data_IF_848234637672
#
_entry.id   IF_848234637672
#
_cell.length_a   1.000
_cell.length_b   1.000
_cell.length_c   1.000
_cell.angle_alpha   90.00
_cell.angle_beta   90.00
_cell.angle_gamma   90.00
#
_symmetry.space_group_name_H-M   'P 1'
#
loop_
_entity.id
_entity.type
_entity.pdbx_description
1 polymer ?
#
# COMPACT_ATOMS: atom_id res chain seq x y z
N UNK A 1 4.51 0.80 0.29
CA UNK A 1 4.16 1.47 1.78
C UNK A 1 3.54 3.04 1.89
N UNK A 2 4.31 3.96 1.78
CA UNK A 2 3.55 5.26 2.21
C UNK A 2 2.36 5.98 1.33
N UNK A 3 1.93 5.18 0.37
CA UNK A 3 0.62 5.39 0.31
C UNK A 3 -0.84 4.45 1.04
N UNK A 4 -0.03 3.34 1.26
CA UNK A 4 -0.86 2.32 2.44
C UNK A 4 -1.03 2.85 4.01
N UNK A 5 0.09 3.91 4.27
CA UNK A 5 -0.24 4.81 5.40
C UNK A 5 -0.76 5.37 5.31
N UNK A 6 -1.02 6.78 4.46
CA UNK A 6 -1.55 7.35 3.58
C UNK A 6 -2.86 6.58 3.78
N UNK A 7 -3.32 5.88 2.84
CA UNK A 7 -4.81 5.16 3.37
C UNK A 7 -5.15 4.95 4.52
N UNK A 8 -4.30 4.09 5.35
CA UNK A 8 -4.76 4.16 6.90
C UNK A 8 -5.41 5.64 7.86
N UNK A 9 -4.45 6.66 7.77
CA UNK A 9 -4.23 7.69 8.22
C UNK A 9 -5.50 7.94 7.71
N UNK A 10 -6.26 7.84 6.34
CA UNK A 10 -7.56 8.11 5.79
C UNK A 10 -8.57 7.43 6.81
N UNK A 11 -8.21 6.39 6.66
CA UNK A 11 -9.65 5.25 7.36
C UNK A 11 -9.91 6.03 9.26
N UNK A 12 -8.71 5.94 9.81
CA UNK A 12 -8.54 6.67 11.10
C UNK A 12 -9.10 7.87 10.79
N UNK A 13 -8.61 9.30 9.79
CA UNK A 13 -9.25 10.44 10.09
C UNK A 13 -11.13 9.96 9.97
N UNK A 14 -11.62 9.09 9.53
CA UNK A 14 -12.81 9.37 8.65
C UNK A 14 -13.78 8.03 9.59
N UNK A 15 -13.29 7.45 10.79
CA UNK A 15 -13.53 6.45 11.18
C UNK A 15 -14.40 4.91 10.71
N UNK A 16 -13.37 5.14 9.59
CA UNK A 16 -13.89 3.89 8.63
C UNK A 16 -13.14 2.55 8.82
N UNK A 17 -13.44 2.50 10.06
CA UNK A 17 -12.57 0.86 10.59
C UNK A 17 -12.83 -0.08 10.76
N UNK A 18 -13.45 -0.76 9.47
CA UNK A 18 -13.92 -2.40 9.40
C UNK A 18 -12.76 -3.02 8.65
N UNK A 19 -12.59 -4.16 9.61
CA UNK A 19 -12.04 -5.18 9.18
C UNK A 19 -11.47 -5.33 8.07
N UNK A 20 -10.54 -5.32 7.20
CA UNK A 20 -10.20 -5.42 6.10
C UNK A 20 -10.29 -7.04 6.33
N UNK A 21 -10.71 -7.90 4.57
CA UNK A 21 -11.10 -9.21 4.42
C UNK A 21 -9.75 -9.74 4.17
N UNK A 22 -9.34 -11.05 5.25
CA UNK A 22 -8.45 -12.05 4.68
C UNK A 22 -8.10 -12.46 3.59
N UNK A 23 -7.49 -11.94 2.60
CA UNK A 23 -7.45 -12.85 1.56
C UNK A 23 -6.22 -13.77 1.76
N UNK A 24 -6.92 -15.53 1.39
CA UNK A 24 -5.84 -15.94 1.44
C UNK A 24 -4.42 -16.33 0.48
N UNK A 25 -4.42 -15.40 -0.73
CA UNK A 25 -4.10 -15.32 -2.04
C UNK A 25 -3.20 -14.00 -2.24
N UNK A 26 -1.92 -14.15 -2.34
CA UNK A 26 -0.94 -12.81 -2.78
C UNK A 26 -1.62 -12.16 -3.56
N UNK A 27 -2.26 -12.93 -5.09
CA UNK A 27 -2.65 -12.14 -6.27
C UNK A 27 -3.70 -11.02 -5.69
N UNK A 28 -4.33 -11.96 -5.15
CA UNK A 28 -5.95 -11.07 -4.21
C UNK A 28 -5.21 -9.76 -3.58
N UNK A 29 -4.46 -10.06 -2.27
CA UNK A 29 -3.97 -9.33 -1.88
C UNK A 29 -3.35 -7.91 -2.78
N UNK A 30 -2.75 -8.02 -3.89
CA UNK A 30 -2.00 -7.06 -4.86
C UNK A 30 -3.16 -5.76 -5.66
N UNK A 31 -4.25 -6.96 -6.28
CA UNK A 31 -5.22 -6.33 -6.68
C UNK A 31 -5.86 -5.89 -5.63
N UNK A 32 -6.60 -6.37 -4.31
CA UNK A 32 -7.34 -5.74 -3.59
C UNK A 32 -6.56 -4.12 -3.10
N UNK A 33 -5.00 -4.04 -2.58
CA UNK A 33 -4.37 -2.60 -2.51
C UNK A 33 -4.56 -1.53 -3.65
N UNK A 34 -4.63 -2.15 -4.83
CA UNK A 34 -4.24 -1.27 -5.89
C UNK A 34 -5.41 -0.72 -6.29
N UNK A 35 -6.77 -1.10 -5.47
CA UNK A 35 -8.59 -0.48 -5.58
C UNK A 35 -8.53 0.32 -4.82
N UNK A 36 -7.74 0.13 -3.96
CA UNK A 36 -8.13 0.94 -2.55
C UNK A 36 -7.02 2.10 -1.91
N UNK A 37 -6.22 2.08 -2.49
CA UNK A 37 -4.62 2.80 -1.96
C UNK A 37 -4.98 4.22 -3.27
N UNK A 38 -4.75 5.47 -2.74
CA UNK A 38 -4.65 6.95 -3.33
C UNK A 38 -4.20 6.74 -4.57
N UNK A 39 -4.56 7.46 -5.65
CA UNK A 39 -3.96 7.44 -6.98
C UNK A 39 -2.09 8.09 -6.87
N UNK A 40 -1.06 7.93 -7.18
CA UNK A 40 -0.16 8.48 -6.68
C UNK A 40 0.11 9.94 -7.44
N UNK A 41 -0.45 10.03 -8.60
CA UNK A 41 -0.48 11.07 -9.28
C UNK A 41 -1.54 12.47 -8.53
N UNK A 42 -2.18 12.32 -7.60
CA UNK A 42 -3.29 13.15 -6.46
C UNK A 42 -2.06 13.46 -5.49
N UNK A 43 -0.92 12.50 -4.82
CA UNK A 43 0.07 12.80 -3.78
C UNK A 43 1.14 13.24 -3.93
N UNK A 44 1.68 12.91 -4.88
CA UNK A 44 3.28 13.25 -5.83
C UNK A 44 3.41 14.15 -6.72
N UNK A 45 4.37 14.96 -6.54
CA UNK A 45 4.75 16.22 -8.09
C UNK A 45 5.60 15.65 -8.47
N UNK A 46 6.46 14.87 -8.05
CA UNK A 46 7.78 14.43 -8.81
C UNK A 46 7.59 13.54 -9.62
N UNK A 47 8.17 13.91 -10.94
CA UNK A 47 7.26 13.31 -11.98
C UNK A 47 8.65 12.09 -12.66
N UNK A 48 9.68 11.97 -11.80
CA UNK A 48 10.73 10.62 -11.91
C UNK A 48 10.33 10.23 -10.75
N UNK A 49 9.36 10.36 -9.69
CA UNK A 49 9.02 9.37 -8.52
C UNK A 49 8.02 9.12 -9.07
N UNK A 50 6.92 9.25 -10.24
CA UNK A 50 5.91 9.14 -10.64
C UNK A 50 6.11 8.03 -11.83
N UNK A 51 6.87 8.52 -12.46
CA UNK A 51 7.64 7.37 -13.47
C UNK A 51 8.19 6.04 -12.75
N UNK A 52 8.95 6.08 -12.03
CA UNK A 52 9.06 4.88 -11.02
C UNK A 52 8.38 4.24 -10.57
N UNK A 53 7.12 4.50 -9.64
CA UNK A 53 5.91 4.02 -9.34
C UNK A 53 5.20 3.47 -10.24
N UNK A 54 4.61 4.19 -11.75
CA UNK A 54 3.86 3.54 -12.62
C UNK A 54 4.11 2.79 -13.63
N UNK A 55 5.91 2.89 -13.89
CA UNK A 55 6.21 2.02 -15.35
C UNK A 55 7.34 1.50 -14.52
N UNK A 56 8.60 1.89 -13.92
CA UNK A 56 9.82 0.89 -13.67
C UNK A 56 9.11 -0.14 -12.88
N UNK A 57 8.38 -0.09 -11.70
CA UNK A 57 7.80 -0.38 -10.42
C UNK A 57 6.82 -1.12 -10.44
N UNK A 58 5.91 -1.60 -11.57
CA UNK A 58 4.37 -1.18 -10.86
C UNK A 58 3.93 -2.34 -10.25
N UNK A 59 4.40 -3.25 -9.71
CA UNK A 59 4.41 -4.24 -8.91
C UNK A 59 5.40 -4.17 -7.85
N UNK A 60 5.86 -3.33 -7.74
CA UNK A 60 6.92 -2.90 -6.81
C UNK A 60 8.21 -3.06 -7.07
N UNK A 61 9.30 -2.90 -6.16
CA UNK A 61 10.56 -3.53 -6.29
C UNK A 61 10.95 -4.95 -6.62
N UNK A 62 11.17 -5.25 -8.00
CA UNK A 62 11.46 -6.76 -8.11
C UNK A 62 12.98 -7.02 -8.82
N UNK A 63 13.91 -7.43 -8.05
CA UNK A 63 15.32 -7.52 -8.29
C UNK A 63 15.72 -9.24 -8.85
N UNK A 64 15.15 -9.22 -10.10
CA UNK A 64 15.05 -10.49 -10.61
C UNK A 64 17.03 -11.33 -10.84
N UNK A 65 17.96 -10.26 -10.12
CA UNK A 65 19.35 -10.96 -9.95
C UNK A 65 19.38 -11.18 -8.44
N UNK A 66 18.58 -10.81 -8.04
CA UNK A 66 18.85 -10.78 -6.19
C UNK A 66 17.82 -12.40 -5.94
N UNK A 67 16.78 -12.09 -6.47
CA UNK A 67 16.03 -13.20 -6.77
C UNK A 67 16.63 -14.80 -7.35
N UNK A 68 17.38 -14.68 -8.45
CA UNK A 68 18.23 -15.90 -9.18
C UNK A 68 19.53 -16.13 -8.47
N UNK A 69 20.76 -15.45 -7.53
CA UNK A 69 21.27 -15.75 -7.23
C UNK A 69 20.24 -16.04 -5.40
N UNK A 70 19.38 -16.16 -4.65
CA UNK A 70 18.85 -16.47 -3.87
C UNK A 70 18.64 -17.59 -4.03
N UNK A 71 17.78 -18.05 -5.31
CA UNK A 71 17.34 -19.44 -5.58
C UNK A 71 18.40 -20.23 -5.85
N UNK A 72 19.39 -20.00 -6.55
CA UNK A 72 20.67 -20.53 -6.94
C UNK A 72 21.62 -20.95 -5.81
N UNK A 73 21.66 -20.09 -4.79
CA UNK A 73 22.94 -20.21 -3.73
C UNK A 73 22.16 -20.67 -2.23
N UNK A 74 21.10 -20.56 -2.36
CA UNK A 74 20.10 -20.35 -0.95
C UNK A 74 19.13 -21.48 -1.00
N UNK A 75 18.42 -21.21 -2.08
CA UNK A 75 16.90 -22.87 -2.27
C UNK A 75 17.46 -23.84 -2.88
N UNK A 76 18.13 -23.84 -3.65
CA UNK A 76 18.29 -25.11 -4.42
C UNK A 76 19.43 -25.56 -3.64
N UNK A 77 20.50 -25.25 -3.04
CA UNK A 77 21.16 -25.87 -2.05
C UNK A 77 20.79 -26.09 -0.50
N UNK A 78 19.57 -26.06 -0.43
CA UNK A 78 19.05 -26.68 0.78
C UNK A 78 19.36 -25.86 2.18
N UNK A 79 19.63 -24.39 2.35
CA UNK A 79 20.16 -23.91 2.98
C UNK A 79 18.94 -23.61 4.05
N UNK A 80 19.10 -23.35 5.56
CA UNK A 80 17.90 -22.64 6.66
C UNK A 80 17.03 -21.53 5.75
N UNK A 81 15.74 -22.13 5.89
CA UNK A 81 14.75 -20.85 5.39
C UNK A 81 13.70 -21.19 6.03
N UNK A 82 12.61 -19.74 6.60
CA UNK A 82 11.77 -19.59 7.12
C UNK A 82 10.33 -19.39 6.23
N UNK A 83 9.66 -20.83 6.35
CA UNK A 83 8.40 -20.19 5.29
C UNK A 83 7.50 -19.37 6.17
N UNK A 84 7.16 -18.27 6.03
CA UNK A 84 6.20 -17.28 6.42
C UNK A 84 4.87 -16.95 5.66
N UNK A 85 3.35 -17.44 6.49
CA UNK A 85 2.19 -17.59 5.65
C UNK A 85 1.94 -16.65 6.04
N UNK A 86 0.81 -16.01 4.58
CA UNK A 86 0.57 -14.29 4.43
C UNK A 86 -0.64 -13.96 5.63
N UNK A 87 -0.97 -14.73 6.72
CA UNK A 87 -2.07 -14.59 7.84
C UNK A 87 -1.00 -14.42 8.99
N UNK A 88 0.28 -14.88 8.89
CA UNK A 88 1.44 -14.34 10.36
C UNK A 88 1.32 -12.87 10.12
N UNK A 89 1.12 -12.08 8.25
CA UNK A 89 1.71 -10.78 8.84
C UNK A 89 0.17 -9.83 8.81
N UNK A 90 -0.45 -10.25 9.75
CA UNK A 90 -1.34 -9.22 10.90
C UNK A 90 -0.92 -8.52 11.78
N UNK A 91 -1.21 -7.08 11.65
CA UNK A 91 -1.26 -6.70 12.67
C UNK A 91 -2.81 -5.87 13.40
N UNK A 92 -2.83 -6.39 15.02
CA UNK A 92 -3.64 -6.02 15.53
C UNK A 92 -4.14 -4.66 16.52
N UNK A 93 -4.64 -3.77 15.74
CA UNK A 93 -4.81 -2.32 16.29
C UNK A 93 -5.75 -2.67 17.65
N UNK A 94 -5.92 -1.75 18.46
CA UNK A 94 -6.48 -1.66 19.62
C UNK A 94 -7.03 -0.62 19.47
N UNK A 95 -8.81 -0.67 18.83
CA UNK A 95 -10.07 -0.28 18.66
C UNK A 95 -9.51 1.56 19.79
N UNK A 96 -9.51 0.78 20.82
CA UNK A 96 -9.32 1.95 22.27
C UNK A 96 -7.78 2.87 22.11
N UNK A 97 -7.11 2.69 21.35
CA UNK A 97 -5.63 3.24 20.47
C UNK A 97 -6.21 4.27 19.95
N UNK A 98 -6.87 3.21 18.82
CA UNK A 98 -7.35 4.44 17.39
C UNK A 98 -8.37 5.45 17.93
N UNK A 99 -8.94 5.29 18.44
CA UNK A 99 -9.89 6.41 19.46
C UNK A 99 -9.07 7.78 19.91
N UNK A 100 -7.89 7.29 20.76
CA UNK A 100 -7.19 8.49 21.22
C UNK A 100 -6.55 9.15 20.19
N UNK A 101 -6.00 8.67 18.99
CA UNK A 101 -5.30 8.88 17.58
C UNK A 101 -5.89 10.48 17.72
N UNK A 102 -4.96 11.54 17.65
CA UNK A 102 -5.19 13.13 17.61
C UNK A 102 -4.65 13.13 16.34
N UNK A 103 -4.86 13.47 15.17
CA UNK A 103 -4.65 13.63 13.86
C UNK A 103 -4.19 15.55 14.23
N UNK A 104 -3.45 16.03 13.38
CA UNK A 104 -2.81 17.15 12.97
C UNK A 104 -4.37 17.53 12.53
N UNK A 105 -4.80 19.41 12.30
CA UNK A 105 -5.93 19.49 11.64
C UNK A 105 -5.55 19.97 9.84
N UNK A 106 -4.45 19.82 9.87
CA UNK A 106 -3.25 19.86 8.48
C UNK A 106 -2.79 18.94 7.99
N UNK A 107 -2.75 18.07 8.70
CA UNK A 107 -2.87 16.66 7.67
C UNK A 107 -4.09 16.18 7.52
N UNK A 108 -5.40 16.19 7.87
CA UNK A 108 -6.32 16.63 7.83
C UNK A 108 -7.10 16.95 5.84
N UNK A 109 -6.95 18.10 6.66
CA UNK A 109 -7.30 19.07 5.17
C UNK A 109 -6.23 18.32 3.98
N UNK A 110 -4.92 17.89 3.96
CA UNK A 110 -4.32 17.75 3.30
C UNK A 110 -4.71 16.19 2.55
N UNK A 111 -5.08 15.44 3.58
CA UNK A 111 -5.65 14.35 2.66
C UNK A 111 -6.73 14.34 2.31
N UNK A 112 -7.75 15.11 2.67
CA UNK A 112 -8.98 15.60 1.59
C UNK A 112 -9.01 15.94 0.44
N UNK A 113 -7.72 16.99 0.45
CA UNK A 113 -7.32 17.81 -0.87
C UNK A 113 -6.68 16.72 -2.11
N UNK A 114 -5.96 15.49 -1.52
CA UNK A 114 -5.83 14.13 -2.27
C UNK A 114 -6.80 13.61 -2.88
N UNK A 115 -7.93 13.70 -1.98
CA UNK A 115 -9.36 12.89 -2.26
C UNK A 115 -9.79 13.49 -3.73
N UNK A 116 -10.18 14.72 -3.11
CA UNK A 116 -10.03 15.94 -4.51
C UNK A 116 -9.73 15.41 -5.82
N UNK A 117 -8.14 15.90 -5.56
CA UNK A 117 -8.08 15.62 -6.92
C UNK A 117 -7.80 14.26 -7.65
N UNK A 118 -7.54 13.09 -6.11
CA UNK A 118 -7.94 11.66 -7.23
C UNK A 118 -9.18 11.79 -7.97
N UNK A 119 -10.38 12.02 -7.29
CA UNK A 119 -11.58 12.26 -7.94
C UNK A 119 -11.52 13.01 -9.37
N UNK A 120 -11.07 13.97 -9.57
CA UNK A 120 -10.95 14.44 -11.00
C UNK A 120 -9.98 13.93 -11.84
N UNK A 121 -9.18 13.21 -11.17
CA UNK A 121 -8.23 12.26 -12.48
C UNK A 121 -9.17 11.43 -12.56
N UNK A 122 -9.83 10.15 -11.80
CA UNK A 122 -10.86 9.29 -12.29
C UNK A 122 -11.88 9.72 -13.25
N UNK A 123 -12.61 10.69 -12.77
CA UNK A 123 -13.45 11.67 -14.13
C UNK A 123 -12.75 11.94 -15.37
N UNK A 124 -11.66 12.02 -15.30
CA UNK A 124 -10.72 12.66 -16.57
C UNK A 124 -10.38 11.26 -17.26
N UNK A 125 -10.47 10.15 -16.78
CA UNK A 125 -10.19 8.67 -17.85
C UNK A 125 -11.59 8.25 -18.14
N UNK A 126 -12.94 8.61 -18.06
CA UNK A 126 -13.73 8.43 -18.38
C UNK A 126 -14.88 8.91 -19.84
N UNK A 127 -13.70 10.05 -20.19
CA UNK A 127 -14.04 11.19 -21.43
C UNK A 127 -12.80 10.83 -22.12
#
# INVERSE_FOLDING_TARGET
EFLHYLELMRKISNMELISDEISTNLFENVYADSERLFEPRAVFNDKTLLLHITKKFPSGFRDYKLEDKVSKYWIEKNLPTTNITLDTNVTKLSPDLISKIRLAPDLISKIKSFELKASKLRKKRLY
#
